data_IF_245450468133
#
_entry.id   IF_245450468133
#
_cell.length_a   1.000
_cell.length_b   1.000
_cell.length_c   1.000
_cell.angle_alpha   90.00
_cell.angle_beta   90.00
_cell.angle_gamma   90.00
#
_symmetry.space_group_name_H-M   'P 1'
#
loop_
_entity.id
_entity.type
_entity.pdbx_description
1 polymer ?
#
# COMPACT_ATOMS: atom_id res chain seq x y z
N UNK A 1 -15.59 -30.87 12.36
CA UNK A 1 -15.43 -28.92 12.97
C UNK A 1 -13.85 -29.23 13.82
N UNK A 2 -12.83 -29.11 12.26
CA UNK A 2 -11.69 -28.98 13.15
C UNK A 2 -11.06 -27.82 13.66
N UNK A 3 -11.00 -27.59 14.90
CA UNK A 3 -10.91 -26.28 15.82
C UNK A 3 -9.84 -25.92 15.50
N UNK A 4 -9.45 -25.11 14.70
CA UNK A 4 -7.98 -24.05 14.55
C UNK A 4 -7.81 -23.40 15.67
N UNK A 5 -6.93 -24.27 16.60
CA UNK A 5 -6.44 -23.15 17.95
C UNK A 5 -4.79 -22.39 17.35
N UNK A 6 -5.76 -21.45 17.24
CA UNK A 6 -4.37 -20.02 16.89
C UNK A 6 -3.01 -20.40 17.65
N UNK A 7 -2.01 -20.79 17.24
CA UNK A 7 -0.76 -20.59 18.41
C UNK A 7 -0.43 -19.30 17.53
N UNK A 8 0.22 -18.42 18.94
CA UNK A 8 0.32 -17.12 18.61
C UNK A 8 1.69 -17.30 18.06
N UNK A 9 2.60 -17.01 16.51
CA UNK A 9 2.75 -16.83 16.15
C UNK A 9 3.65 -15.59 16.41
N UNK A 10 5.08 -15.87 17.37
CA UNK A 10 5.87 -14.63 17.66
C UNK A 10 7.03 -14.21 15.98
N UNK A 11 6.47 -13.20 15.80
CA UNK A 11 7.62 -12.43 14.44
C UNK A 11 8.68 -12.55 15.42
N UNK A 12 9.78 -12.56 15.31
CA UNK A 12 11.18 -11.76 15.26
C UNK A 12 11.80 -11.05 14.51
N UNK A 13 11.70 -9.91 14.56
CA UNK A 13 11.83 -9.09 13.50
C UNK A 13 13.65 -9.19 13.83
N UNK A 14 14.26 -9.72 12.51
CA UNK A 14 16.01 -9.35 12.59
C UNK A 14 16.96 -8.44 12.68
N UNK A 15 16.04 -7.13 12.70
CA UNK A 15 16.60 -5.63 12.24
C UNK A 15 15.97 -5.23 13.59
N UNK A 16 17.20 -4.58 13.86
CA UNK A 16 17.18 -2.88 14.84
C UNK A 16 15.93 -2.70 15.21
N UNK A 17 14.82 -2.61 16.46
CA UNK A 17 13.24 -2.52 16.52
C UNK A 17 13.30 -1.09 16.96
N UNK A 18 12.82 -0.31 15.65
CA UNK A 18 12.92 1.14 16.19
C UNK A 18 11.32 1.35 17.53
N UNK A 19 11.54 2.59 18.43
CA UNK A 19 10.60 2.29 19.36
C UNK A 19 9.44 2.62 19.04
N UNK A 20 9.55 3.84 18.01
CA UNK A 20 8.16 4.65 17.65
C UNK A 20 8.52 4.59 15.72
N UNK A 21 8.30 3.61 15.16
CA UNK A 21 8.28 3.70 14.02
C UNK A 21 7.09 4.97 13.26
N UNK A 22 7.78 5.44 12.25
CA UNK A 22 6.71 7.07 11.42
C UNK A 22 5.99 5.71 10.22
N UNK A 23 4.98 5.80 10.20
CA UNK A 23 3.68 5.32 9.17
C UNK A 23 3.31 6.18 8.70
N UNK A 24 3.20 6.69 7.03
CA UNK A 24 2.87 7.78 6.46
C UNK A 24 1.59 6.96 5.54
N UNK A 25 0.70 7.60 5.47
CA UNK A 25 -0.65 6.94 4.78
C UNK A 25 -1.06 8.50 4.16
N UNK A 26 -1.22 8.29 2.90
CA UNK A 26 -1.69 9.20 1.88
C UNK A 26 -3.31 9.00 1.98
N UNK A 27 -4.09 9.58 1.88
CA UNK A 27 -5.45 9.95 1.24
C UNK A 27 -5.60 10.30 -0.08
N UNK A 28 -6.10 9.22 -1.20
CA UNK A 28 -6.25 9.31 -2.20
C UNK A 28 -7.90 9.63 -2.56
N UNK A 29 -8.42 10.71 -3.71
CA UNK A 29 -10.21 9.84 -3.94
C UNK A 29 -10.29 9.14 -3.99
N UNK A 30 -11.24 8.57 -2.74
CA UNK A 30 -12.02 7.56 -2.93
C UNK A 30 -11.44 6.40 -2.05
N UNK A 31 -10.24 6.63 -1.46
CA UNK A 31 -9.65 6.03 0.02
C UNK A 31 -10.23 6.27 0.93
N UNK A 32 -11.37 4.89 1.84
CA UNK A 32 -11.99 5.11 2.52
C UNK A 32 -11.77 4.60 4.30
N UNK A 33 -10.81 4.03 4.17
CA UNK A 33 -10.06 3.51 5.44
C UNK A 33 -9.43 3.77 6.08
N UNK A 34 -8.59 5.02 5.66
CA UNK A 34 -7.70 6.02 6.25
C UNK A 34 -7.08 5.86 8.00
N UNK A 35 -8.61 6.58 8.31
CA UNK A 35 -8.79 6.60 9.58
C UNK A 35 -8.73 5.41 10.43
N UNK A 36 -9.22 4.08 10.40
CA UNK A 36 -9.10 2.81 11.18
C UNK A 36 -7.42 2.26 10.53
N UNK A 37 -7.07 2.03 9.78
CA UNK A 37 -5.24 1.84 9.41
C UNK A 37 -4.77 2.86 10.07
N UNK A 38 -4.92 4.09 10.35
CA UNK A 38 -3.98 4.96 10.80
C UNK A 38 -4.06 4.71 12.64
N UNK A 39 -5.66 4.00 13.16
CA UNK A 39 -5.66 3.81 14.31
C UNK A 39 -4.72 3.17 14.84
N UNK A 40 -5.01 1.60 13.37
CA UNK A 40 -4.26 0.15 14.05
C UNK A 40 -2.87 0.85 14.15
N UNK A 41 -2.08 1.45 13.51
CA UNK A 41 -0.55 1.80 13.48
C UNK A 41 -0.63 2.40 14.43
N UNK A 42 -1.22 3.21 14.92
CA UNK A 42 -1.45 4.29 16.73
C UNK A 42 -1.57 3.08 17.58
N UNK A 43 -2.45 2.42 17.82
CA UNK A 43 -2.49 1.22 18.90
C UNK A 43 -1.35 -0.07 18.48
N UNK A 44 -0.58 -0.11 17.57
CA UNK A 44 0.38 -0.73 17.71
C UNK A 44 1.75 0.22 18.41
N UNK A 45 1.67 1.18 18.62
CA UNK A 45 2.94 2.25 19.02
C UNK A 45 3.59 2.79 17.54
N UNK A 46 3.15 2.98 17.01
CA UNK A 46 3.70 3.78 15.42
C UNK A 46 3.15 5.17 15.53
N UNK A 47 4.30 6.43 15.43
CA UNK A 47 3.64 7.71 15.19
C UNK A 47 2.69 7.47 13.62
N UNK A 48 1.65 8.35 13.12
CA UNK A 48 1.35 8.22 12.40
C UNK A 48 1.30 9.53 11.78
N UNK A 49 1.56 9.94 10.61
CA UNK A 49 1.66 11.48 9.46
C UNK A 49 0.55 10.29 8.25
N UNK A 50 -0.19 11.67 8.11
CA UNK A 50 -1.33 11.56 6.96
C UNK A 50 -1.20 12.92 6.11
N UNK A 51 -1.48 12.59 4.48
CA UNK A 51 -2.07 13.57 3.51
C UNK A 51 -3.04 13.41 3.44
N UNK A 52 -4.01 14.09 2.41
CA UNK A 52 -4.59 14.25 1.60
C UNK A 52 -4.11 14.83 -0.18
N UNK A 53 -4.14 13.54 -0.95
CA UNK A 53 -3.82 14.27 -2.03
C UNK A 53 -4.56 15.06 -2.55
N UNK A 54 -4.59 16.21 -3.50
CA UNK A 54 -5.68 16.88 -3.92
C UNK A 54 -4.95 17.05 -5.42
N UNK A 55 -6.45 17.28 -6.67
CA UNK A 55 -6.57 16.77 -7.44
C UNK A 55 -7.30 18.01 -8.61
N UNK A 56 -8.03 19.26 -7.73
CA UNK A 56 -8.65 20.36 -8.19
C UNK A 56 -7.85 20.92 -9.10
N UNK A 57 -6.70 21.54 -9.16
CA UNK A 57 -6.05 21.91 -10.07
C UNK A 57 -4.56 21.47 -10.58
N UNK A 58 -3.95 21.90 -11.54
CA UNK A 58 -2.70 21.31 -11.75
C UNK A 58 -1.47 21.79 -10.21
N UNK A 59 -1.92 22.99 -9.99
CA UNK A 59 -0.98 23.53 -8.36
C UNK A 59 -1.19 22.65 -7.27
N UNK A 60 -2.58 21.87 -6.68
CA UNK A 60 -2.84 20.98 -5.86
C UNK A 60 -2.07 19.64 -5.69
N UNK A 61 -2.16 19.40 -7.50
CA UNK A 61 -1.40 17.99 -7.71
C UNK A 61 0.09 18.23 -7.54
N UNK A 62 1.05 19.40 -8.02
CA UNK A 62 2.51 19.45 -7.66
C UNK A 62 2.65 19.41 -6.27
N UNK A 63 2.00 20.40 -5.62
CA UNK A 63 1.74 20.52 -4.24
C UNK A 63 1.56 19.53 -2.90
N UNK A 64 0.73 18.28 -3.52
CA UNK A 64 0.52 16.80 -2.98
C UNK A 64 1.68 16.17 -2.90
N UNK A 65 2.19 16.01 -4.57
CA UNK A 65 3.52 15.53 -4.97
C UNK A 65 4.89 15.61 -3.77
N UNK A 66 5.18 17.41 -3.35
CA UNK A 66 6.21 17.45 -2.88
C UNK A 66 5.73 17.23 -1.46
N UNK A 67 4.88 17.59 -0.71
CA UNK A 67 4.31 16.84 0.58
C UNK A 67 4.86 15.16 0.39
N UNK A 68 3.96 14.55 -0.48
CA UNK A 68 4.42 13.19 -0.43
C UNK A 68 5.43 12.51 -0.35
N UNK A 69 6.75 12.99 -1.64
CA UNK A 69 7.98 13.15 -1.43
C UNK A 69 8.63 13.66 0.07
N UNK A 70 8.42 14.37 0.98
CA UNK A 70 8.75 15.06 1.83
C UNK A 70 8.71 14.15 3.13
N UNK A 71 7.49 12.92 3.31
CA UNK A 71 6.85 12.30 3.92
C UNK A 71 7.10 11.12 3.41
N UNK A 72 7.04 10.44 2.97
CA UNK A 72 8.13 9.20 2.10
C UNK A 72 9.23 9.47 2.62
N UNK A 73 10.21 10.44 2.62
CA UNK A 73 11.41 10.63 2.99
C UNK A 73 11.65 10.13 4.45
N UNK A 74 10.90 10.92 4.93
CA UNK A 74 10.90 10.42 6.59
C UNK A 74 10.29 9.63 7.49
N UNK A 75 9.58 8.62 6.97
CA UNK A 75 9.09 7.39 7.20
C UNK A 75 9.49 6.41 7.26
N UNK A 76 9.04 5.15 8.17
CA UNK A 76 9.79 4.06 7.97
C UNK A 76 8.98 3.31 7.56
N UNK A 77 7.70 3.39 7.18
CA UNK A 77 6.41 2.81 6.38
C UNK A 77 5.54 3.34 5.88
N UNK A 78 5.53 3.28 4.62
CA UNK A 78 4.32 3.64 3.54
C UNK A 78 3.28 2.95 3.75
N UNK A 79 2.29 3.64 3.92
CA UNK A 79 0.92 2.24 3.81
C UNK A 79 0.21 2.51 2.70
N UNK A 80 -0.16 2.34 1.99
CA UNK A 80 -1.73 2.08 0.97
C UNK A 80 -2.91 1.76 1.59
N UNK A 81 -4.20 2.76 2.03
CA UNK A 81 -5.24 2.51 2.73
C UNK A 81 -6.42 1.52 1.50
N UNK A 82 -7.09 1.21 2.34
CA UNK A 82 -8.09 0.50 1.54
C UNK A 82 -8.97 1.41 0.90
N UNK A 83 -9.83 1.40 0.20
CA UNK A 83 -11.40 2.08 -0.83
C UNK A 83 -11.62 1.86 -2.53
N UNK A 84 -12.47 2.61 -2.45
CA UNK A 84 -12.16 2.57 -4.41
C UNK A 84 -11.96 3.74 -4.96
N UNK A 85 -10.49 3.74 -5.39
CA UNK A 85 -9.75 4.72 -6.21
C UNK A 85 -10.40 5.56 -7.27
N UNK A 86 -10.12 6.76 -7.88
CA UNK A 86 -10.76 7.17 -8.86
C UNK A 86 -10.45 6.72 -9.89
N UNK A 87 -10.96 6.17 -10.52
CA UNK A 87 -10.97 5.21 -11.78
C UNK A 87 -10.31 3.66 -12.02
N UNK A 88 -11.04 2.98 -10.61
CA UNK A 88 -11.14 2.21 -10.53
C UNK A 88 -11.70 0.66 -11.70
N UNK A 89 -12.80 1.37 -12.29
CA UNK A 89 -13.48 0.98 -13.33
C UNK A 89 -13.76 1.98 -14.77
N UNK A 90 -13.53 0.92 -15.87
CA UNK A 90 -14.17 -0.35 -15.88
C UNK A 90 -13.11 -1.28 -15.96
N UNK A 91 -11.99 -1.04 -15.90
CA UNK A 91 -10.74 -2.08 -16.35
C UNK A 91 -10.13 -2.44 -15.25
N UNK A 92 -10.23 -2.99 -13.96
CA UNK A 92 -9.56 -2.69 -13.36
C UNK A 92 -9.31 -1.79 -12.05
N UNK A 93 -8.64 -1.94 -10.95
CA UNK A 93 -8.74 -0.87 -9.41
C UNK A 93 -7.58 -0.08 -9.54
N UNK A 94 -7.02 0.98 -8.59
CA UNK A 94 -6.10 1.36 -8.40
C UNK A 94 -5.52 2.03 -9.03
N UNK A 95 -6.44 2.56 -10.62
CA UNK A 95 -5.51 3.38 -11.42
C UNK A 95 -4.80 4.84 -11.01
N UNK A 96 -5.57 5.19 -10.61
CA UNK A 96 -5.15 6.48 -9.76
C UNK A 96 -3.98 6.74 -9.37
N UNK A 97 -4.09 5.79 -8.23
CA UNK A 97 -2.87 5.33 -7.14
C UNK A 97 -1.70 4.91 -7.89
N UNK A 98 -1.65 4.29 -8.62
CA UNK A 98 -0.88 3.90 -9.79
C UNK A 98 0.05 4.97 -10.56
N UNK A 99 -0.73 6.14 -11.08
CA UNK A 99 -0.50 6.90 -11.47
C UNK A 99 0.19 7.94 -10.85
N UNK A 100 0.18 8.07 -10.11
CA UNK A 100 0.62 8.74 -8.66
C UNK A 100 1.79 8.02 -8.64
N UNK A 101 1.80 7.14 -8.21
CA UNK A 101 3.42 6.08 -7.58
C UNK A 101 3.78 6.16 -8.78
N UNK A 102 4.01 6.25 -9.67
CA UNK A 102 4.57 6.15 -11.31
C UNK A 102 5.22 7.34 -11.57
N UNK A 103 4.70 8.83 -11.17
CA UNK A 103 5.48 10.12 -10.75
C UNK A 103 7.21 9.98 -10.73
N UNK A 104 7.80 10.49 -11.31
CA UNK A 104 9.29 10.44 -11.38
C UNK A 104 9.78 10.53 -9.83
N UNK A 105 9.32 11.49 -8.99
CA UNK A 105 10.11 12.11 -7.84
C UNK A 105 9.49 11.28 -6.74
N UNK A 106 7.71 10.77 -6.61
CA UNK A 106 7.32 9.94 -5.68
C UNK A 106 8.31 8.14 -5.93
N UNK A 107 8.36 8.20 -7.69
CA UNK A 107 8.76 6.50 -6.91
C UNK A 107 10.80 6.44 -6.94
N UNK A 108 11.27 7.99 -7.09
CA UNK A 108 12.91 7.80 -6.87
C UNK A 108 12.60 8.16 -5.15
N UNK A 109 11.64 8.12 -4.29
CA UNK A 109 11.38 8.36 -3.05
C UNK A 109 11.02 6.95 -2.33
N UNK A 110 10.32 6.33 -2.96
CA UNK A 110 9.99 4.81 -2.66
C UNK A 110 10.96 4.05 -2.87
N UNK A 111 11.57 4.23 -3.72
CA UNK A 111 12.90 3.35 -4.04
C UNK A 111 13.75 3.21 -3.54
N UNK A 112 14.04 4.58 -2.60
CA UNK A 112 14.67 5.26 -1.62
C UNK A 112 14.20 4.91 -0.76
N UNK A 113 13.18 4.88 -0.11
CA UNK A 113 12.44 3.98 1.15
C UNK A 113 12.75 2.61 1.48
N UNK A 114 13.00 2.15 0.04
CA UNK A 114 12.96 0.23 0.23
C UNK A 114 14.57 -0.22 0.23
N UNK A 115 15.40 0.82 -0.24
CA UNK A 115 16.93 0.44 -0.26
C UNK A 115 17.26 0.75 1.23
N UNK A 116 16.42 1.30 2.02
CA UNK A 116 16.87 1.88 3.47
C UNK A 116 16.40 0.69 4.41
N UNK A 117 15.26 -0.43 3.78
CA UNK A 117 15.19 -1.35 4.51
C UNK A 117 13.65 -1.13 5.02
N UNK A 118 12.89 0.72 4.42
CA UNK A 118 11.72 1.28 5.01
C UNK A 118 10.86 -0.20 4.35
N UNK A 119 9.56 -0.17 5.21
CA UNK A 119 8.58 -1.07 4.58
C UNK A 119 7.28 -0.54 3.83
N UNK A 120 7.01 -1.47 2.87
CA UNK A 120 5.32 -0.86 2.48
C UNK A 120 4.35 -1.79 2.31
N UNK A 121 3.29 -1.53 2.82
CA UNK A 121 2.12 -1.91 3.17
C UNK A 121 1.01 -1.61 2.05
N UNK A 122 0.02 -2.39 1.62
CA UNK A 122 -1.11 -2.23 0.55
C UNK A 122 -2.13 -3.07 1.54
N UNK A 123 -3.10 -2.27 1.70
CA UNK A 123 -4.47 -2.85 2.03
C UNK A 123 -5.61 -2.88 1.03
N UNK A 124 -6.33 -3.95 0.31
CA UNK A 124 -7.23 -4.28 -0.30
C UNK A 124 -6.86 -3.46 -1.74
N UNK A 125 -7.22 -2.09 -1.93
CA UNK A 125 -7.24 -1.00 -3.00
C UNK A 125 -5.68 -0.90 -2.94
N UNK A 126 -5.08 -0.47 -1.94
CA UNK A 126 -3.93 -0.10 -1.99
C UNK A 126 -3.08 -2.08 -2.21
N UNK A 127 -3.55 -2.76 -1.91
CA UNK A 127 -3.02 -4.11 -2.54
C UNK A 127 -2.52 -3.83 -4.02
N UNK A 128 -3.77 -3.81 -4.36
CA UNK A 128 -4.20 -3.90 -5.94
C UNK A 128 -3.01 -3.02 -6.69
N UNK A 129 -3.04 -1.84 -5.82
CA UNK A 129 -2.30 -0.80 -6.17
C UNK A 129 -0.68 -0.98 -6.27
N UNK A 130 0.01 -1.94 -5.34
CA UNK A 130 1.50 -2.44 -5.34
C UNK A 130 1.24 -3.41 -6.54
N UNK A 131 0.57 -4.44 -6.31
CA UNK A 131 0.90 -5.66 -7.95
C UNK A 131 0.62 -4.36 -8.87
N UNK A 132 -0.34 -4.23 -8.87
CA UNK A 132 -0.13 -3.15 -10.44
C UNK A 132 0.84 -2.26 -11.15
N UNK A 133 1.58 -1.59 -9.81
CA UNK A 133 2.83 -0.61 -9.89
C UNK A 133 3.91 -1.66 -10.10
N UNK A 134 4.03 -2.91 -9.80
CA UNK A 134 5.02 -3.86 -10.37
C UNK A 134 5.66 -3.95 -8.52
N UNK A 135 5.16 -3.05 -7.31
CA UNK A 135 6.06 -3.28 -6.35
C UNK A 135 6.13 -4.76 -5.67
N UNK A 136 4.36 -5.73 -6.22
CA UNK A 136 4.63 -6.44 -5.99
C UNK A 136 4.46 -7.28 -7.68
N UNK A 137 4.97 -8.53 -7.90
CA UNK A 137 6.28 -9.25 -6.92
C UNK A 137 7.82 -8.59 -7.28
N UNK A 138 8.18 -7.74 -7.65
CA UNK A 138 9.29 -7.48 -8.33
C UNK A 138 10.11 -6.28 -7.17
N UNK A 139 9.51 -5.88 -6.27
CA UNK A 139 10.37 -4.87 -5.36
C UNK A 139 10.52 -3.57 -5.53
N UNK A 140 10.19 -3.51 -6.92
CA UNK A 140 10.63 -2.13 -7.56
C UNK A 140 9.58 -1.41 -9.03
N UNK A 141 9.15 -0.07 -8.89
CA UNK A 141 8.15 0.32 -9.44
C UNK A 141 8.67 0.42 -11.32
N UNK A 142 7.78 0.36 -12.04
CA UNK A 142 7.97 0.59 -13.32
C UNK A 142 8.75 -0.74 -14.17
N UNK A 143 8.43 -2.45 -13.52
CA UNK A 143 8.88 -3.29 -13.77
C UNK A 143 8.15 -4.23 -14.34
N UNK A 144 7.05 -3.69 -14.41
CA UNK A 144 5.69 -4.43 -14.99
C UNK A 144 6.41 -4.57 -16.63
N UNK A 145 5.47 -5.59 -17.12
CA UNK A 145 5.31 -5.89 -18.33
C UNK A 145 3.88 -6.76 -18.82
N UNK A 146 3.96 -7.12 -20.13
CA UNK A 146 2.44 -8.32 -20.49
C UNK A 146 2.37 -9.14 -19.88
N UNK A 147 3.76 -9.76 -19.35
CA UNK A 147 3.30 -10.77 -18.79
C UNK A 147 3.46 -10.77 -16.96
N UNK A 148 3.21 -9.60 -16.22
CA UNK A 148 3.27 -9.95 -15.09
C UNK A 148 1.83 -10.12 -14.77
N UNK A 149 1.78 -10.61 -13.36
CA UNK A 149 0.50 -10.51 -12.92
C UNK A 149 -0.16 -9.43 -12.15
N UNK A 150 -1.50 -9.52 -12.28
CA UNK A 150 -2.35 -8.78 -12.10
C UNK A 150 -3.75 -8.90 -11.59
N UNK A 151 -4.36 -8.39 -11.31
CA UNK A 151 -5.71 -8.11 -10.18
C UNK A 151 -6.74 -7.63 -11.60
N UNK A 152 -7.84 -8.41 -11.54
CA UNK A 152 -8.61 -8.03 -12.62
C UNK A 152 -10.18 -8.86 -12.19
N UNK A 153 -10.80 -8.08 -12.99
CA UNK A 153 -12.75 -8.79 -12.47
C UNK A 153 -12.59 -10.33 -12.59
N UNK A 154 -13.42 -10.65 -12.00
CA UNK A 154 -13.63 -12.47 -12.06
C UNK A 154 -14.78 -12.82 -13.49
N UNK A 155 -13.87 -13.90 -13.96
CA UNK A 155 -14.62 -14.21 -15.08
C UNK A 155 -16.00 -14.17 -15.18
N UNK A 156 -16.65 -14.43 -14.00
CA UNK A 156 -18.00 -14.68 -14.02
C UNK A 156 -19.40 -13.57 -14.12
N UNK A 157 -17.96 -12.80 -13.71
CA UNK A 157 -18.69 -11.32 -14.08
C UNK A 157 -19.52 -10.42 -12.70
N UNK A 158 -19.35 -11.26 -11.59
CA UNK A 158 -19.93 -11.13 -9.92
C UNK A 158 -18.88 -11.17 -9.47
N UNK A 159 -18.62 -10.36 -8.06
CA UNK A 159 -18.14 -10.46 -6.92
C UNK A 159 -18.17 -12.38 -6.43
N UNK A 160 -17.32 -12.51 -6.13
CA UNK A 160 -17.20 -14.10 -5.08
C UNK A 160 -16.61 -13.80 -3.87
N UNK A 161 -17.42 -14.08 -2.83
CA UNK A 161 -17.59 -14.24 -1.47
C UNK A 161 -17.06 -14.97 -0.87
N UNK A 162 -16.58 -16.68 -0.24
CA UNK A 162 -16.81 -17.38 0.31
C UNK A 162 -15.65 -17.49 1.16
N UNK A 163 -15.77 -18.28 2.27
CA UNK A 163 -14.58 -18.67 3.41
C UNK A 163 -13.55 -19.63 3.17
N UNK A 164 -12.42 -19.68 2.93
CA UNK A 164 -11.12 -20.21 2.39
C UNK A 164 -10.21 -20.50 3.55
N UNK A 165 -9.23 -21.37 3.24
CA UNK A 165 -8.00 -21.49 4.08
C UNK A 165 -6.63 -20.99 3.60
N UNK A 166 -6.02 -20.39 4.25
CA UNK A 166 -5.23 -19.70 3.44
C UNK A 166 -3.71 -20.02 4.23
N UNK A 167 -2.59 -20.22 4.13
CA UNK A 167 -1.20 -20.40 4.40
C UNK A 167 -0.15 -19.28 4.85
N UNK A 168 0.75 -19.06 5.38
CA UNK A 168 1.89 -18.25 5.64
C UNK A 168 2.94 -18.96 4.78
N UNK A 169 3.30 -18.86 3.52
CA UNK A 169 4.51 -19.16 2.51
C UNK A 169 5.75 -18.95 2.92
N UNK A 170 5.97 -17.92 3.27
CA UNK A 170 7.10 -16.95 4.29
C UNK A 170 7.39 -16.36 5.68
N UNK A 171 7.87 -16.11 5.96
CA UNK A 171 8.07 -14.89 7.36
C UNK A 171 9.23 -14.61 7.13
N UNK A 172 9.54 -14.25 6.02
CA UNK A 172 10.73 -13.39 5.32
C UNK A 172 10.46 -11.86 5.06
N UNK A 173 9.26 -11.21 5.33
CA UNK A 173 8.58 -10.25 5.21
C UNK A 173 8.14 -9.40 6.84
#
# INVERSE_FOLDING_TARGET
>A
VMQCIPRPVRFEYPGPAKEHPVAYLPSFPGTNCDYDTAKAFRRAGAEVTTSVFRNLSGADVMESIDEMCGRIAACDIFVLSGGFSSGDEPDGSAKFIVNVLNNKDIRDEIHALTDRGGLILGICNGFQALVKSGLLPYGRLGMVTKDSPTLFRNDINRHISQIVTTRVATTAS
#
